data_IF_000432749889
#
_entry.id   IF_000432749889
#
_cell.length_a   1.000
_cell.length_b   1.000
_cell.length_c   1.000
_cell.angle_alpha   90.00
_cell.angle_beta   90.00
_cell.angle_gamma   90.00
#
_symmetry.space_group_name_H-M   'P 1'
#
loop_
_entity.id
_entity.type
_entity.pdbx_description
1 polymer ?
#
# COMPACT_ATOMS: atom_id res chain seq x y z
N UNK A 1 -0.66 -19.49 6.81
CA UNK A 1 -0.35 -19.19 5.69
C UNK A 1 0.81 -19.50 5.44
N UNK A 2 1.14 -19.26 3.69
CA UNK A 2 3.20 -19.24 4.18
C UNK A 2 3.73 -18.25 3.69
N UNK A 3 4.77 -18.36 4.30
CA UNK A 3 5.75 -16.89 3.84
C UNK A 3 5.52 -15.78 2.44
N UNK A 4 5.21 -17.48 1.40
CA UNK A 4 5.23 -17.18 -0.10
C UNK A 4 3.74 -16.42 -0.26
N UNK A 5 2.88 -16.70 0.75
CA UNK A 5 1.51 -15.29 0.44
C UNK A 5 1.51 -14.60 1.05
N UNK A 6 2.63 -14.39 2.15
CA UNK A 6 2.63 -12.97 2.51
C UNK A 6 3.46 -12.25 2.01
N UNK A 7 3.96 -12.45 1.62
CA UNK A 7 5.17 -11.37 0.57
C UNK A 7 4.91 -11.18 -0.91
N UNK A 8 3.87 -12.12 -1.28
CA UNK A 8 2.64 -11.41 -2.16
C UNK A 8 1.71 -10.73 -2.15
N UNK A 9 1.06 -10.54 -0.60
CA UNK A 9 0.21 -9.71 0.09
C UNK A 9 0.58 -8.60 0.01
N UNK A 10 1.84 -8.45 0.95
CA UNK A 10 2.75 -7.13 1.17
C UNK A 10 3.44 -6.45 -0.50
N UNK A 11 3.49 -6.75 -1.47
CA UNK A 11 3.49 -6.52 -2.55
C UNK A 11 2.12 -5.78 -3.23
N UNK A 12 1.74 -6.43 -3.14
CA UNK A 12 -0.11 -5.96 -3.54
C UNK A 12 -0.02 -4.44 -2.51
N UNK A 13 -0.10 -5.05 -1.34
CA UNK A 13 -0.15 -4.17 -0.98
C UNK A 13 0.00 -2.67 -0.58
N UNK A 14 1.79 -2.99 -1.02
CA UNK A 14 2.86 -2.13 -1.58
C UNK A 14 2.65 -1.28 -3.04
N UNK A 15 1.53 -2.18 -3.75
CA UNK A 15 1.46 -1.23 -5.18
C UNK A 15 0.02 -0.61 -5.12
N UNK A 16 -1.03 -0.47 -3.40
CA UNK A 16 -1.96 0.05 -3.65
C UNK A 16 -3.50 -0.83 -3.40
N UNK A 17 -3.48 -1.89 -3.31
CA UNK A 17 -4.37 -2.62 -2.66
C UNK A 17 -4.85 -2.53 -1.59
N UNK A 18 -6.02 -2.43 -1.46
CA UNK A 18 -6.78 -2.30 -0.28
C UNK A 18 -7.06 -3.28 0.59
N UNK A 19 -7.10 -3.55 1.63
CA UNK A 19 -7.90 -4.54 2.29
C UNK A 19 -7.47 -6.07 1.85
N UNK A 20 -6.26 -6.16 1.98
CA UNK A 20 -5.35 -7.84 2.06
C UNK A 20 -5.46 -8.62 3.02
N UNK A 21 -5.58 -9.37 3.19
CA UNK A 21 -5.86 -10.66 4.18
C UNK A 21 -4.66 -10.36 5.30
N UNK A 22 -3.58 -9.91 4.50
CA UNK A 22 -2.55 -9.15 5.99
C UNK A 22 -2.46 -8.20 6.31
N UNK A 23 -2.85 -7.21 5.04
CA UNK A 23 -3.23 -5.63 5.92
C UNK A 23 -4.71 -5.03 5.69
N UNK A 24 -4.92 -4.85 6.81
CA UNK A 24 -6.52 -4.16 6.90
C UNK A 24 -6.16 -2.63 7.06
N UNK A 25 -7.57 -1.94 6.67
CA UNK A 25 -7.61 -0.45 7.15
C UNK A 25 -8.51 -0.43 8.14
N UNK A 26 -7.96 -0.14 8.93
CA UNK A 26 -8.64 -0.01 10.86
C UNK A 26 -9.26 1.76 10.65
N UNK A 27 -8.89 2.53 9.94
CA UNK A 27 -9.70 3.78 10.09
C UNK A 27 -10.43 4.63 8.69
N UNK A 28 -11.20 5.21 9.00
CA UNK A 28 -11.73 6.10 7.58
C UNK A 28 -10.52 7.12 7.54
N UNK A 29 -9.46 7.47 8.49
CA UNK A 29 -7.91 8.05 8.01
C UNK A 29 -6.94 7.56 6.83
N UNK A 30 -7.76 5.96 6.61
CA UNK A 30 -6.67 5.29 5.69
C UNK A 30 -5.82 4.80 6.36
N UNK A 31 -6.17 4.56 8.01
CA UNK A 31 -5.00 4.28 8.28
C UNK A 31 -4.45 2.49 8.18
N UNK A 32 -3.51 1.69 7.60
CA UNK A 32 -3.61 0.63 7.51
C UNK A 32 -2.92 -0.56 8.88
N UNK A 33 -2.83 -1.50 9.38
CA UNK A 33 -2.99 -2.21 10.16
C UNK A 33 -2.46 -3.62 10.00
N UNK A 34 -1.82 -4.54 10.74
CA UNK A 34 -1.77 -6.01 10.14
C UNK A 34 -2.66 -6.96 10.97
N UNK A 35 -3.44 -7.57 10.06
CA UNK A 35 -4.26 -9.03 11.49
C UNK A 35 -3.31 -9.42 11.64
N UNK A 36 -4.37 -9.86 13.34
CA UNK A 36 -4.18 -10.55 14.11
C UNK A 36 -3.68 -11.87 13.60
N UNK A 37 -3.22 -12.93 15.03
CA UNK A 37 -3.10 -14.42 14.52
C UNK A 37 -2.40 -15.05 13.61
N UNK A 38 -1.46 -13.81 12.62
CA UNK A 38 -0.83 -14.18 11.43
C UNK A 38 0.49 -15.20 11.90
N UNK A 39 0.34 -16.37 11.32
CA UNK A 39 1.91 -17.57 11.47
C UNK A 39 2.23 -18.34 10.34
N UNK A 40 3.32 -18.30 10.65
CA UNK A 40 4.21 -19.52 9.48
C UNK A 40 4.85 -20.07 9.99
N UNK A 41 5.83 -20.96 9.21
CA UNK A 41 6.19 -22.25 10.12
C UNK A 41 7.97 -21.59 10.77
N UNK A 42 8.02 -20.77 9.88
CA UNK A 42 9.90 -20.40 10.50
C UNK A 42 10.02 -19.00 11.12
N UNK A 43 8.84 -18.21 12.10
CA UNK A 43 9.00 -16.94 12.37
C UNK A 43 8.29 -17.20 13.74
N UNK A 44 8.46 -16.37 14.23
CA UNK A 44 7.35 -16.38 15.54
C UNK A 44 6.18 -15.30 15.37
N UNK A 45 5.37 -15.47 15.74
CA UNK A 45 4.34 -14.33 15.68
C UNK A 45 4.46 -12.92 16.19
N UNK A 46 5.54 -12.99 16.93
CA UNK A 46 6.10 -11.53 17.39
C UNK A 46 6.95 -10.63 16.27
N UNK A 47 7.67 -11.46 16.12
CA UNK A 47 8.95 -10.93 15.32
C UNK A 47 8.32 -11.03 13.65
N UNK A 48 6.98 -11.82 13.32
CA UNK A 48 6.64 -11.67 11.94
C UNK A 48 5.60 -10.24 12.19
N UNK A 49 5.04 -10.03 12.91
CA UNK A 49 3.91 -8.79 13.24
C UNK A 49 4.72 -7.65 13.38
N UNK A 50 5.91 -7.40 13.84
CA UNK A 50 6.91 -6.63 14.15
C UNK A 50 7.33 -6.06 12.48
N UNK A 51 7.75 -6.87 11.66
CA UNK A 51 7.99 -7.18 10.12
C UNK A 51 7.07 -6.67 9.63
N UNK A 52 5.86 -6.83 9.80
CA UNK A 52 5.06 -6.26 8.50
C UNK A 52 4.00 -5.25 9.16
N UNK A 53 4.24 -4.74 10.55
CA UNK A 53 4.09 -3.73 10.68
C UNK A 53 5.10 -2.50 10.18
N UNK A 54 6.35 -2.77 9.73
CA UNK A 54 7.10 -2.14 9.15
C UNK A 54 6.71 -1.75 7.72
N UNK A 55 6.03 -2.54 7.35
CA UNK A 55 5.61 -2.77 6.07
C UNK A 55 3.96 -1.68 5.55
N UNK A 56 3.56 -2.48 6.81
CA UNK A 56 2.47 -1.41 6.81
C UNK A 56 2.45 0.31 6.99
N UNK A 57 3.87 0.66 7.52
CA UNK A 57 3.71 1.91 7.41
C UNK A 57 4.49 2.71 5.56
N UNK A 58 5.16 1.77 4.89
CA UNK A 58 5.46 2.14 3.89
C UNK A 58 3.89 1.92 3.15
N UNK A 59 3.24 0.98 3.14
CA UNK A 59 1.87 1.03 2.63
C UNK A 59 0.83 2.17 2.89
N UNK A 60 0.70 2.79 3.92
CA UNK A 60 0.23 3.89 4.53
C UNK A 60 0.57 5.48 3.77
N UNK A 61 1.98 5.08 3.23
CA UNK A 61 2.47 6.17 2.31
C UNK A 61 2.22 6.34 1.02
N UNK A 62 2.20 4.55 0.72
CA UNK A 62 2.00 4.64 -0.49
C UNK A 62 0.41 5.04 -0.83
N UNK A 63 -0.36 4.38 -0.43
CA UNK A 63 -1.60 4.73 -0.66
C UNK A 63 -2.64 6.10 -0.36
N UNK A 64 -1.42 7.16 0.51
CA UNK A 64 -1.53 8.52 0.55
C UNK A 64 -1.13 9.61 -0.54
N UNK A 65 -0.07 8.61 -1.18
CA UNK A 65 0.75 9.31 -2.38
C UNK A 65 -1.05 9.07 -3.17
N UNK A 66 -1.46 7.90 -3.53
CA UNK A 66 -2.28 7.39 -4.40
C UNK A 66 -3.65 8.41 -4.14
N UNK A 67 -3.90 8.75 -3.20
CA UNK A 67 -5.04 9.45 -2.91
C UNK A 67 -4.92 10.64 -3.39
N UNK A 68 -3.71 11.23 -3.03
CA UNK A 68 -3.09 12.88 -3.42
C UNK A 68 -2.88 12.84 -4.93
N UNK A 69 -2.87 11.93 -5.62
CA UNK A 69 -2.55 12.16 -7.41
C UNK A 69 -3.76 11.47 -7.77
N UNK A 70 -4.94 11.04 -6.95
CA UNK A 70 -6.61 10.75 -7.33
C UNK A 70 -7.16 12.15 -6.54
N UNK A 71 -6.73 13.31 -6.35
CA UNK A 71 -7.52 14.46 -5.55
C UNK A 71 -7.01 15.61 -6.67
N UNK A 72 -5.93 15.59 -6.85
CA UNK A 72 -4.94 16.56 -8.17
C UNK A 72 -5.31 16.45 -9.33
N UNK A 73 -6.21 15.40 -9.65
CA UNK A 73 -6.46 15.12 -11.20
C UNK A 73 -7.99 14.69 -11.20
N UNK A 74 -8.42 15.27 -9.96
CA UNK A 74 -10.28 15.21 -10.10
C UNK A 74 -10.05 16.33 -11.05
N UNK A 75 -11.26 16.33 -12.10
CA UNK A 75 -11.32 17.93 -12.81
C UNK A 75 -11.88 19.21 -12.36
N UNK A 76 -12.68 18.31 -10.69
CA UNK A 76 -13.40 19.23 -9.91
C UNK A 76 -12.61 19.94 -8.97
N UNK A 77 -11.12 19.62 -9.05
CA UNK A 77 -10.26 20.48 -8.23
C UNK A 77 -9.49 21.39 -9.52
N UNK A 78 -9.75 22.70 -8.77
CA UNK A 78 -9.11 23.73 -9.23
C UNK A 78 -7.41 23.58 -8.92
N UNK A 79 -6.67 22.86 -9.43
CA UNK A 79 -4.68 22.36 -9.38
C UNK A 79 -4.41 23.27 -10.26
N UNK A 80 -2.81 23.79 -9.56
CA UNK A 80 -2.40 24.34 -10.79
C UNK A 80 -1.52 23.49 -11.55
N UNK A 81 -1.04 24.04 -12.76
CA UNK A 81 -0.30 22.77 -14.20
C UNK A 81 0.79 22.27 -13.19
N UNK A 82 1.46 22.62 -12.74
CA UNK A 82 2.70 22.34 -11.88
C UNK A 82 2.35 20.97 -10.98
N UNK A 83 0.95 21.16 -10.26
CA UNK A 83 0.62 20.07 -9.38
C UNK A 83 0.45 18.42 -10.04
N UNK A 84 -0.18 19.32 -11.39
CA UNK A 84 -0.67 18.09 -12.37
C UNK A 84 0.37 17.40 -13.09
N UNK A 85 0.56 17.96 -13.59
CA UNK A 85 2.54 17.73 -13.69
C UNK A 85 3.12 16.57 -12.87
N UNK A 86 3.13 17.07 -11.78
CA UNK A 86 3.85 16.28 -10.56
C UNK A 86 3.08 15.08 -10.08
N UNK A 87 1.45 15.39 -10.56
CA UNK A 87 0.49 13.84 -9.84
C UNK A 87 1.27 12.68 -11.38
N UNK A 88 1.16 13.21 -12.42
CA UNK A 88 1.29 12.52 -13.49
C UNK A 88 2.20 12.05 -13.95
N UNK A 89 3.92 12.06 -13.24
CA UNK A 89 5.12 11.73 -12.80
C UNK A 89 4.79 10.70 -11.47
N UNK A 90 4.16 10.66 -10.45
CA UNK A 90 3.99 10.29 -9.44
C UNK A 90 3.60 9.06 -10.07
N UNK A 91 2.34 9.18 -10.88
CA UNK A 91 1.45 7.89 -11.17
C UNK A 91 2.30 7.05 -12.58
N UNK A 92 3.43 7.65 -13.38
CA UNK A 92 3.88 6.75 -13.91
C UNK A 92 5.38 6.18 -13.45
N UNK A 93 5.63 6.53 -11.94
CA UNK A 93 6.28 5.57 -10.92
C UNK A 93 5.61 4.48 -10.44
N UNK A 94 4.69 4.87 -10.06
CA UNK A 94 3.26 4.12 -9.45
C UNK A 94 2.87 2.86 -10.22
N UNK A 95 2.54 2.92 -11.40
CA UNK A 95 2.45 1.89 -12.37
C UNK A 95 3.81 1.13 -12.84
N UNK A 96 4.81 1.28 -12.79
CA UNK A 96 6.36 0.88 -12.95
C UNK A 96 5.85 -0.25 -11.72
N UNK A 97 5.52 -0.07 -10.60
CA UNK A 97 5.66 -0.89 -9.48
C UNK A 97 4.42 -1.86 -9.53
N UNK A 98 3.13 -1.58 -10.25
CA UNK A 98 2.18 -2.33 -9.84
C UNK A 98 2.45 -2.99 -10.59
N UNK A 99 3.10 -3.08 -12.66
CA UNK A 99 3.66 -4.11 -13.25
C UNK A 99 4.43 -5.22 -12.93
N UNK A 100 5.19 -4.83 -11.52
CA UNK A 100 5.84 -5.58 -11.19
C UNK A 100 4.93 -7.07 -10.07
N UNK A 101 4.02 -6.38 -10.38
CA UNK A 101 2.79 -7.34 -8.91
C UNK A 101 1.60 -7.92 -9.22
N UNK A 102 1.53 -7.67 -10.67
CA UNK A 102 0.12 -8.41 -11.70
C UNK A 102 1.13 -9.10 -12.88
N UNK A 103 0.97 -10.92 -12.92
CA UNK A 103 1.21 -11.41 -14.14
C UNK A 103 0.61 -10.90 -15.31
#
# INVERSE_FOLDING_TARGET
MTETQIVRETLWMLSGAQNTFVYMHVHQNGSLDVRDNIQVLHLTPECLFSLLSTFAVAGQQSLSLQKFVLSVLDPQTESTQTLQLLSLLCLVTLRNIKHCCHP
#
